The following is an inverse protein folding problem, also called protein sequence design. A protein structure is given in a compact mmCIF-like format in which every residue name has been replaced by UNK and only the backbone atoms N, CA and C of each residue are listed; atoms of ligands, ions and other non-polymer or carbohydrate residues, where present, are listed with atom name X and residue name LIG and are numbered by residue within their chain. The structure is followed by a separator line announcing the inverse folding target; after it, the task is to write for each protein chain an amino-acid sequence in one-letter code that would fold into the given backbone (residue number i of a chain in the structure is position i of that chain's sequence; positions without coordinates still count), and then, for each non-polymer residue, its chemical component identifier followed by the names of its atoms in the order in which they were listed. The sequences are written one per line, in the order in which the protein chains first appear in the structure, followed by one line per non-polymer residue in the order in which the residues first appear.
data_IF_351342456423
#
_entry.id   IF_351342456423
#
_cell.length_a   1.000
_cell.length_b   1.000
_cell.length_c   1.000
_cell.angle_alpha   90.00
_cell.angle_beta   90.00
_cell.angle_gamma   90.00
#
_symmetry.space_group_name_H-M   'P 1'
#
loop_
_entity.id
_entity.type
_entity.pdbx_description
1 polymer ?
#
# COMPACT_ATOMS: atom_id res chain seq x y z
N UNK A 1 -18.10 -24.39 14.41
CA UNK A 1 -16.89 -25.12 12.94
C UNK A 1 -16.50 -23.75 12.80
N UNK A 2 -15.35 -23.32 12.09
CA UNK A 2 -14.00 -24.29 12.30
C UNK A 2 -13.08 -23.14 11.52
N UNK A 3 -12.46 -22.61 11.92
CA UNK A 3 -11.84 -21.20 11.41
C UNK A 3 -10.82 -22.02 10.56
N UNK A 4 -11.35 -21.81 9.22
CA UNK A 4 -10.28 -21.26 7.33
C UNK A 4 -11.40 -20.51 6.95
N UNK A 5 -10.92 -19.86 6.54
CA UNK A 5 -10.37 -18.61 5.22
C UNK A 5 -9.89 -17.57 5.61
N UNK A 6 -8.35 -17.19 5.86
CA UNK A 6 -8.09 -16.14 5.54
C UNK A 6 -7.43 -16.59 3.87
N UNK A 7 -7.54 -15.56 2.68
CA UNK A 7 -7.59 -16.19 1.53
C UNK A 7 -6.74 -17.05 1.10
N UNK A 8 -5.44 -16.90 1.72
CA UNK A 8 -4.41 -18.26 1.21
C UNK A 8 -4.01 -19.03 2.78
N UNK A 9 -3.87 -20.16 3.52
CA UNK A 9 -3.36 -20.48 4.22
C UNK A 9 -1.93 -20.14 4.23
N UNK A 10 -1.35 -19.82 4.88
CA UNK A 10 0.47 -19.57 5.23
C UNK A 10 1.11 -19.15 3.72
N UNK A 11 0.30 -19.56 2.73
CA UNK A 11 1.35 -19.41 1.25
C UNK A 11 1.61 -18.06 0.74
N UNK A 12 1.61 -17.02 1.31
CA UNK A 12 1.23 -15.26 0.92
C UNK A 12 1.86 -14.49 2.17
N UNK A 13 2.53 -15.18 3.63
CA UNK A 13 2.90 -14.51 4.36
C UNK A 13 4.52 -14.19 4.75
N UNK A 14 5.14 -14.81 3.30
CA UNK A 14 6.22 -15.37 2.99
C UNK A 14 6.91 -14.56 1.54
N UNK A 15 5.81 -13.93 0.83
CA UNK A 15 5.97 -13.75 -0.46
C UNK A 15 7.43 -13.04 -0.24
N UNK A 16 7.68 -12.99 -1.83
CA UNK A 16 8.91 -12.27 -2.42
C UNK A 16 9.27 -12.18 -3.33
N UNK A 17 8.62 -11.22 -3.77
CA UNK A 17 9.17 -10.58 -5.24
C UNK A 17 9.93 -9.38 -5.91
N UNK A 18 10.02 -9.09 -7.16
CA UNK A 18 10.69 -7.63 -7.17
C UNK A 18 9.75 -6.80 -6.56
N UNK A 19 10.83 -5.80 -6.83
CA UNK A 19 10.21 -4.27 -6.05
C UNK A 19 10.67 -2.92 -6.71
N UNK A 20 10.24 -2.25 -6.90
CA UNK A 20 10.29 -0.78 -7.74
C UNK A 20 10.59 0.67 -6.45
N UNK A 21 12.04 1.26 -6.70
CA UNK A 21 11.87 2.24 -5.79
C UNK A 21 12.56 3.10 -6.48
N UNK A 22 12.16 4.47 -6.22
CA UNK A 22 12.77 5.76 -6.62
C UNK A 22 13.17 6.65 -5.78
N UNK A 23 14.72 6.62 -5.57
CA UNK A 23 15.34 6.98 -4.12
C UNK A 23 15.93 8.46 -4.48
N UNK A 24 15.70 9.47 -3.47
CA UNK A 24 16.66 10.21 -3.63
C UNK A 24 15.92 11.74 -4.11
N UNK A 25 16.79 12.47 -3.83
CA UNK A 25 16.17 14.05 -4.06
C UNK A 25 16.33 14.18 -5.45
N UNK A 26 15.40 14.72 -6.31
CA UNK A 26 14.94 14.84 -7.71
C UNK A 26 15.43 13.92 -8.64
N UNK A 27 14.75 12.76 -8.07
CA UNK A 27 14.72 11.21 -8.75
C UNK A 27 13.42 11.70 -9.28
N UNK A 28 13.15 10.95 -10.96
CA UNK A 28 12.01 10.99 -11.41
C UNK A 28 11.44 9.74 -11.81
N UNK A 29 10.36 9.10 -12.03
CA UNK A 29 9.85 8.46 -12.26
C UNK A 29 8.58 8.59 -13.53
N UNK A 30 8.86 8.31 -14.50
CA UNK A 30 7.40 8.04 -14.99
C UNK A 30 6.99 6.53 -15.79
N UNK A 31 5.99 5.91 -14.98
CA UNK A 31 5.46 4.82 -15.61
C UNK A 31 4.06 4.32 -15.45
N UNK A 32 4.00 4.22 -17.12
CA UNK A 32 2.71 3.53 -17.31
C UNK A 32 2.13 2.55 -18.53
N UNK A 33 1.43 1.88 -17.95
CA UNK A 33 0.81 1.06 -18.82
C UNK A 33 1.44 -0.31 -18.94
N UNK A 34 2.00 -0.27 -17.07
CA UNK A 34 2.61 -1.58 -16.97
C UNK A 34 1.89 -2.83 -15.97
N UNK A 35 2.34 -3.87 -15.89
CA UNK A 35 1.61 -4.78 -15.21
C UNK A 35 3.13 -5.43 -14.18
N UNK A 36 2.39 -5.07 -12.76
CA UNK A 36 3.14 -5.31 -11.70
C UNK A 36 2.67 -6.74 -10.70
N UNK A 37 2.79 -7.90 -10.98
CA UNK A 37 2.39 -8.90 -10.52
C UNK A 37 3.32 -9.83 -9.59
N UNK A 38 2.60 -10.60 -8.49
CA UNK A 38 3.30 -10.89 -7.65
C UNK A 38 5.01 -10.33 -6.98
N UNK A 39 5.15 -8.94 -7.00
CA UNK A 39 5.48 -8.01 -6.51
C UNK A 39 5.60 -7.67 -5.17
N UNK A 40 6.68 -6.90 -4.16
CA UNK A 40 6.59 -6.93 -2.74
C UNK A 40 7.10 -8.09 -2.46
N UNK A 41 7.93 -7.84 -1.00
CA UNK A 41 8.09 -8.47 -0.06
C UNK A 41 7.85 -8.21 1.35
N UNK A 42 6.80 -9.55 1.84
CA UNK A 42 6.04 -9.60 2.41
C UNK A 42 6.63 -9.25 3.63
N UNK A 43 6.19 -7.96 4.75
CA UNK A 43 6.73 -7.43 5.51
C UNK A 43 8.12 -7.51 5.74
N UNK A 44 9.04 -6.65 4.32
CA UNK A 44 9.91 -6.50 4.38
C UNK A 44 9.82 -4.91 4.15
N UNK A 45 10.46 -3.68 5.02
CA UNK A 45 9.94 -2.57 5.04
C UNK A 45 10.68 -1.90 3.45
N UNK A 46 10.12 -1.19 2.67
CA UNK A 46 10.26 -0.30 1.67
C UNK A 46 10.62 -0.75 0.15
N UNK A 47 9.96 -2.42 0.39
CA UNK A 47 10.18 -3.56 -0.51
C UNK A 47 8.86 -3.61 -1.39
N UNK A 48 8.30 -2.81 -1.94
CA UNK A 48 7.09 -2.62 -2.78
C UNK A 48 6.96 -2.51 -4.03
N UNK A 49 5.71 -2.74 -4.71
CA UNK A 49 5.58 -3.24 -6.38
C UNK A 49 6.57 -2.03 -6.73
N UNK A 50 5.91 -0.61 -5.92
CA UNK A 50 6.21 0.81 -6.33
C UNK A 50 6.55 1.55 -5.29
N UNK A 51 7.60 1.94 -5.25
CA UNK A 51 7.80 3.08 -4.25
C UNK A 51 8.62 4.66 -4.09
N UNK A 52 8.32 5.30 -4.19
CA UNK A 52 8.78 6.96 -4.09
C UNK A 52 9.29 6.50 -2.87
N UNK A 53 10.85 7.17 -2.66
CA UNK A 53 11.89 7.63 -1.07
C UNK A 53 12.13 8.81 -1.62
N UNK A 54 11.85 9.73 -0.64
CA UNK A 54 11.76 11.05 -0.45
C UNK A 54 12.72 11.68 -1.60
N UNK A 55 12.03 12.00 -2.57
CA UNK A 55 11.89 12.68 -3.79
C UNK A 55 11.79 14.20 -3.80
N UNK A 56 10.93 14.50 -2.68
CA UNK A 56 10.53 15.57 -2.78
C UNK A 56 9.88 16.71 -3.73
N UNK A 57 10.27 17.14 -4.00
CA UNK A 57 8.97 18.33 -5.51
C UNK A 57 9.34 17.59 -6.52
N UNK A 58 10.61 16.82 -6.62
CA UNK A 58 10.03 16.16 -7.97
C UNK A 58 9.34 15.33 -8.55
N UNK A 59 8.43 14.80 -7.20
CA UNK A 59 7.30 14.02 -7.62
C UNK A 59 6.79 15.20 -8.86
N UNK A 60 6.77 16.21 -8.73
CA UNK A 60 6.01 17.37 -9.74
C UNK A 60 6.11 16.68 -11.53
N UNK A 61 7.66 15.94 -11.76
CA UNK A 61 7.58 15.75 -12.86
C UNK A 61 7.17 13.84 -13.07
N UNK A 62 6.65 13.49 -11.76
CA UNK A 62 6.57 11.69 -12.04
C UNK A 62 5.50 11.43 -11.84
N UNK A 63 5.14 10.20 -12.67
CA UNK A 63 3.76 9.72 -12.75
C UNK A 63 3.97 7.99 -12.42
N UNK A 64 2.87 7.45 -12.39
CA UNK A 64 2.41 6.19 -12.23
C UNK A 64 0.81 6.14 -12.03
N UNK A 65 0.70 5.57 -13.75
CA UNK A 65 -0.86 5.76 -14.42
C UNK A 65 -1.14 4.59 -15.25
N UNK A 66 -2.15 4.34 -15.20
CA UNK A 66 -2.92 3.25 -16.40
C UNK A 66 -1.86 1.52 -15.86
N UNK A 67 -1.89 1.26 -15.01
CA UNK A 67 -1.14 0.41 -14.68
C UNK A 67 -1.95 -0.60 -13.79
N UNK A 68 -2.00 -2.01 -13.80
CA UNK A 68 -2.16 -3.04 -12.78
C UNK A 68 -1.35 -3.24 -11.83
N UNK A 69 -1.30 -3.85 -10.59
CA UNK A 69 -0.76 -4.30 -9.76
C UNK A 69 -1.84 -5.56 -9.00
N UNK A 70 -1.42 -7.08 -9.15
CA UNK A 70 -2.15 -7.51 -8.67
C UNK A 70 -1.38 -9.26 -7.90
N UNK A 71 -2.12 -9.50 -7.09
CA UNK A 71 -1.34 -10.92 -6.18
C UNK A 71 0.10 -10.11 -5.49
N UNK A 72 0.02 -9.00 -5.32
CA UNK A 72 0.92 -8.51 -4.99
C UNK A 72 1.25 -8.77 -3.03
N UNK A 73 2.53 -9.35 -2.94
CA UNK A 73 3.04 -9.58 -1.36
C UNK A 73 3.00 -8.86 -0.57
N UNK A 74 3.75 -7.98 -0.61
CA UNK A 74 3.18 -6.55 0.20
C UNK A 74 3.30 -5.40 -0.46
N UNK A 75 1.88 -4.14 0.04
CA UNK A 75 1.71 -2.92 -0.63
C UNK A 75 1.18 -2.88 -2.04
N UNK A 76 1.09 -1.90 -2.22
CA UNK A 76 1.25 -1.01 -4.22
C UNK A 76 1.81 -0.56 -4.20
N UNK A 77 1.18 0.62 -4.54
CA UNK A 77 2.19 1.91 -4.39
C UNK A 77 2.46 2.97 -3.10
N UNK A 78 3.51 2.90 -2.71
CA UNK A 78 4.12 3.93 -1.73
C UNK A 78 4.60 4.81 -2.20
N UNK A 79 4.16 6.08 -1.36
CA UNK A 79 4.47 7.53 -1.04
C UNK A 79 5.41 8.24 -0.13
N UNK A 80 6.34 8.01 0.20
CA UNK A 80 7.29 8.37 1.36
C UNK A 80 8.09 9.94 0.91
N UNK A 81 7.61 11.12 1.70
CA UNK A 81 8.41 12.00 1.38
C UNK A 81 8.68 13.05 -0.34
N UNK A 82 7.67 12.55 -0.84
CA UNK A 82 7.24 12.53 -2.26
C UNK A 82 6.22 13.58 -2.30
N UNK A 83 5.92 14.99 -2.82
CA UNK A 83 5.48 16.06 -3.20
C UNK A 83 5.11 15.82 -5.20
N UNK A 84 3.80 16.59 -4.88
CA UNK A 84 3.00 16.91 -6.27
C UNK A 84 3.20 15.55 -7.34
N UNK A 85 3.35 14.21 -7.00
CA UNK A 85 3.56 13.22 -7.63
C UNK A 85 1.78 12.64 -8.10
N UNK A 86 1.46 11.97 -9.59
CA UNK A 86 1.03 11.98 -9.85
C UNK A 86 0.83 10.13 -10.07
N UNK A 87 -0.66 9.87 -9.20
CA UNK A 87 -0.95 8.43 -9.18
C UNK A 87 -2.20 8.27 -9.67
N UNK A 88 -2.42 7.76 -10.87
CA UNK A 88 -3.56 7.96 -11.22
C UNK A 88 -4.55 6.97 -12.62
N UNK A 89 -5.26 6.74 -12.78
CA UNK A 89 -6.34 5.51 -13.72
C UNK A 89 -5.55 3.98 -13.19
N UNK A 90 -5.07 3.49 -12.08
CA UNK A 90 -4.13 2.18 -11.67
C UNK A 90 -5.39 1.72 -10.87
N UNK A 91 -5.25 0.24 -10.86
CA UNK A 91 -5.96 -1.11 -10.65
C UNK A 91 -5.31 -1.46 -9.59
N UNK A 92 -5.26 -2.10 -8.79
CA UNK A 92 -4.60 -2.97 -7.81
C UNK A 92 -6.15 -3.98 -6.97
N UNK A 93 -5.27 -5.37 -7.55
CA UNK A 93 -6.00 -6.04 -7.20
C UNK A 93 -5.46 -7.33 -6.15
N UNK A 94 -5.69 -7.98 -4.86
CA UNK A 94 -5.38 -8.96 -4.52
C UNK A 94 -4.07 -8.66 -4.11
N UNK A 95 -3.68 -7.79 -3.06
CA UNK A 95 -2.85 -6.66 -2.45
C UNK A 95 -2.70 -7.66 -0.80
N UNK A 96 -1.41 -7.29 -0.27
CA UNK A 96 -1.39 -7.52 1.33
C UNK A 96 -0.84 -6.29 1.65
N UNK A 97 -1.30 -5.89 3.00
CA UNK A 97 -0.83 -4.41 3.42
C UNK A 97 -2.01 -2.98 3.03
N UNK A 98 -1.65 -1.96 2.69
CA UNK A 98 -2.13 -0.73 2.24
C UNK A 98 -1.49 -0.75 1.08
N UNK A 99 -2.35 -0.70 0.58
CA UNK A 99 -2.64 -0.24 -0.90
C UNK A 99 -1.76 1.05 -1.79
N UNK A 100 -2.56 1.65 -1.90
CA UNK A 100 -2.15 3.20 -1.78
C UNK A 100 -1.59 3.61 -0.68
N UNK A 101 -0.49 3.32 -0.18
CA UNK A 101 0.16 4.40 1.31
C UNK A 101 0.50 5.55 0.92
N UNK A 102 0.38 6.39 2.01
CA UNK A 102 1.28 7.37 2.35
C UNK A 102 2.08 7.12 3.56
N UNK A 103 3.02 7.50 3.72
CA UNK A 103 4.30 6.64 4.64
C UNK A 103 4.22 7.41 6.25
N UNK A 104 4.23 8.94 5.99
CA UNK A 104 5.06 9.17 7.56
C UNK A 104 3.64 10.83 7.84
N UNK A 105 3.45 11.05 6.72
CA UNK A 105 2.27 12.01 6.51
C UNK A 105 2.57 13.65 6.00
N UNK A 106 4.04 13.23 5.92
CA UNK A 106 4.61 15.13 5.34
C UNK A 106 5.09 14.68 3.95
N UNK A 107 3.70 13.72 2.86
CA UNK A 107 3.72 13.93 1.76
C UNK A 107 2.73 14.55 1.41
N UNK A 108 2.99 16.09 1.00
CA UNK A 108 1.92 16.70 0.06
C UNK A 108 1.39 17.36 -1.35
N UNK A 109 -0.03 17.77 -1.60
CA UNK A 109 0.18 17.98 -2.94
C UNK A 109 0.42 16.69 -4.05
N UNK A 110 0.30 15.56 -3.88
CA UNK A 110 0.13 14.16 -4.80
C UNK A 110 -1.31 14.07 -4.93
N UNK A 111 -1.17 13.94 -6.07
CA UNK A 111 -2.48 13.64 -6.90
C UNK A 111 -3.37 12.00 -7.19
N UNK A 112 -3.83 11.18 -6.47
CA UNK A 112 -4.56 10.36 -6.38
C UNK A 112 -5.87 10.43 -7.26
N UNK A 113 -5.97 10.28 -8.29
CA UNK A 113 -7.27 9.97 -9.33
C UNK A 113 -7.28 8.45 -9.73
N UNK A 114 -9.14 8.45 -10.18
CA UNK A 114 -9.39 7.16 -10.56
C UNK A 114 -8.77 5.85 -10.24
N UNK A 115 -7.65 5.94 -9.19
CA UNK A 115 -7.03 4.66 -8.67
C UNK A 115 -8.55 3.36 -8.46
N UNK A 116 -8.29 2.49 -8.51
CA UNK A 116 -9.29 1.14 -8.05
C UNK A 116 -8.55 0.44 -6.59
N UNK A 117 -8.59 0.28 -5.80
CA UNK A 117 -8.09 -1.04 -5.09
C UNK A 117 -9.44 -1.62 -3.97
N UNK A 118 -8.96 -3.42 -4.61
CA UNK A 118 -10.21 -4.24 -4.47
C UNK A 118 -9.58 -5.46 -3.89
N UNK A 119 -9.99 -6.44 -2.50
CA UNK A 119 -9.63 -6.91 -2.66
C UNK A 119 -7.92 -7.05 -2.03
N UNK A 120 -8.28 -6.50 -0.45
CA UNK A 120 -6.57 -5.84 -0.12
C UNK A 120 -6.99 -6.76 1.66
N UNK A 121 -5.87 -7.12 1.76
CA UNK A 121 -6.23 -7.72 2.96
C UNK A 121 -4.64 -7.47 3.97
N UNK A 122 -5.21 -8.00 4.92
CA UNK A 122 -3.94 -7.97 6.42
C UNK A 122 -2.70 -8.46 6.32
N UNK A 123 -1.52 -7.91 6.78
CA UNK A 123 -0.56 -8.53 6.86
C UNK A 123 -1.08 -9.39 8.66
N UNK A 124 -1.37 -10.85 8.24
CA UNK A 124 -1.20 -11.84 9.29
C UNK A 124 -2.65 -11.65 9.38
N UNK A 125 -3.12 -11.79 11.16
CA UNK A 125 -4.26 -11.95 11.37
C UNK A 125 -4.62 -10.31 11.60
N UNK A 126 -5.80 -9.64 10.87
CA UNK A 126 -6.20 -8.40 11.39
C UNK A 126 -6.13 -8.06 13.26
N UNK A 127 -6.14 -6.90 13.65
CA UNK A 127 -5.82 -6.23 14.97
C UNK A 127 -7.35 -6.64 15.45
N UNK A 128 -8.53 -6.21 14.95
CA UNK A 128 -9.87 -6.50 15.50
C UNK A 128 -10.06 -8.29 15.36
N UNK A 129 -9.77 -9.35 14.56
CA UNK A 129 -9.98 -10.41 14.78
C UNK A 129 -9.75 -11.26 15.90
N UNK A 130 -8.92 -10.91 16.97
CA UNK A 130 -8.77 -11.40 18.22
C UNK A 130 -10.16 -11.25 19.05
N UNK A 131 -11.19 -10.66 18.93
CA UNK A 131 -11.97 -10.46 19.20
C UNK A 131 -13.46 -10.58 18.87
N UNK A 132 -13.58 -11.11 17.79
CA UNK A 132 -14.81 -11.67 17.18
C UNK A 132 -15.61 -10.61 16.41
N UNK A 133 -15.28 -9.19 16.39
CA UNK A 133 -16.28 -7.77 16.37
C UNK A 133 -15.15 -6.88 15.40
N UNK A 134 -16.14 -6.15 14.90
CA UNK A 134 -15.53 -4.48 14.07
C UNK A 134 -15.23 -3.92 15.09
N UNK A 135 -14.42 -4.33 16.12
CA UNK A 135 -14.05 -3.40 17.09
C UNK A 135 -13.21 -2.29 17.04
N UNK A 136 -14.37 -0.85 17.55
CA UNK A 136 -13.34 -0.23 17.25
C UNK A 136 -12.28 -0.16 18.68
N UNK A 137 -12.52 -0.72 19.39
CA UNK A 137 -12.03 -0.93 20.81
C UNK A 137 -10.70 -2.11 20.64
N UNK A 138 -9.53 -1.97 20.14
CA UNK A 138 -8.55 -2.79 20.23
C UNK A 138 -7.75 -2.76 21.53
N UNK A 139 -7.18 -3.59 21.95
CA UNK A 139 -5.95 -3.58 23.08
C UNK A 139 -4.73 -2.80 22.16
N UNK A 140 -4.05 -2.29 22.87
CA UNK A 140 -2.46 -2.19 22.65
C UNK A 140 -1.90 -3.34 21.89
N UNK A 141 -1.32 -2.92 20.16
CA UNK A 141 -0.98 -4.33 19.30
C UNK A 141 0.51 -3.81 19.87
N UNK A 142 2.01 -4.65 20.43
CA UNK A 142 3.13 -4.27 20.37
C UNK A 142 3.83 -3.91 19.37
N UNK A 143 4.78 -3.55 18.72
CA UNK A 143 5.62 -3.72 17.59
C UNK A 143 6.87 -4.75 17.90
N UNK A 144 6.98 -5.09 16.34
CA UNK A 144 7.73 -6.79 16.26
C UNK A 144 8.60 -7.18 15.08
N UNK A 145 9.22 -8.07 15.19
CA UNK A 145 9.78 -8.21 14.06
C UNK A 145 8.90 -8.72 12.78
N UNK A 146 7.72 -8.74 13.24
CA UNK A 146 5.69 -9.34 12.11
C UNK A 146 5.43 -8.15 11.59
N UNK A 147 5.65 -7.10 12.91
CA UNK A 147 5.00 -5.97 12.43
C UNK A 147 6.06 -4.68 12.90
N UNK A 148 6.64 -4.10 11.67
CA UNK A 148 7.94 -3.30 11.70
C UNK A 148 7.41 -1.63 11.68
N UNK A 149 6.35 -1.44 10.83
CA UNK A 149 5.13 -0.22 11.23
C UNK A 149 3.79 -0.44 11.91
N UNK A 150 3.38 0.64 12.93
CA UNK A 150 2.27 0.49 13.18
C UNK A 150 0.93 0.85 12.42
N UNK A 151 0.97 1.00 11.10
CA UNK A 151 0.09 1.18 10.47
C UNK A 151 -0.29 -0.15 10.12
N UNK A 152 0.82 -1.51 10.01
CA UNK A 152 0.20 -2.60 8.77
C UNK A 152 -0.46 -3.81 10.28
N UNK A 153 -0.93 -2.81 11.20
CA UNK A 153 -2.14 -3.87 12.26
C UNK A 153 -3.11 -4.17 11.45
N UNK A 154 -3.49 -2.85 10.32
CA UNK A 154 -4.74 -3.35 9.29
C UNK A 154 -4.48 -2.98 8.03
N UNK A 155 -5.40 -3.44 7.01
CA UNK A 155 -4.91 -3.27 5.43
C UNK A 155 -6.16 -1.57 5.10
N UNK A 156 -5.94 -1.27 4.05
CA UNK A 156 -6.90 -0.24 3.37
C UNK A 156 -6.55 0.15 2.20
N UNK A 157 -7.38 0.06 0.87
CA UNK A 157 -7.21 0.31 -0.40
C UNK A 157 -6.33 1.70 -0.24
N UNK A 158 -6.67 2.73 0.07
CA UNK A 158 -6.17 4.00 0.32
C UNK A 158 -5.43 4.17 1.76
N UNK A 159 -4.30 4.63 2.19
CA UNK A 159 -4.38 4.84 3.84
C UNK A 159 -3.25 6.45 3.71
N UNK A 160 -4.50 7.02 3.88
CA UNK A 160 -4.16 8.73 4.13
C UNK A 160 -3.32 9.18 5.32
N UNK A 161 -2.58 9.83 5.38
CA UNK A 161 -2.00 10.41 6.59
C UNK A 161 -2.09 11.27 6.77
N UNK A 162 -2.51 12.49 5.76
CA UNK A 162 -2.97 13.84 6.16
C UNK A 162 -3.93 14.32 4.60
N UNK A 163 -5.02 15.32 5.01
CA UNK A 163 -5.11 15.43 4.15
C UNK A 163 -5.00 16.87 2.88
N UNK A 164 -3.76 17.20 2.85
CA UNK A 164 -3.24 18.41 1.94
C UNK A 164 -2.71 17.35 0.76
N UNK A 165 -3.53 16.46 0.40
CA UNK A 165 -3.46 15.84 -1.19
C UNK A 165 -4.58 15.91 -1.72
N UNK A 166 -4.65 15.34 -3.05
CA UNK A 166 -5.91 15.39 -3.96
C UNK A 166 -6.43 13.91 -4.24
N UNK A 167 -7.83 13.24 -3.86
CA UNK A 167 -8.28 12.09 -3.85
C UNK A 167 -9.67 12.47 -4.87
N UNK A 168 -9.35 12.19 -6.22
CA UNK A 168 -10.53 12.61 -6.59
C UNK A 168 -11.06 11.15 -7.72
N UNK A 169 -12.28 10.87 -7.99
CA UNK A 169 -12.94 9.47 -8.39
C UNK A 169 -12.08 8.18 -8.00
N UNK A 170 -11.41 8.16 -7.22
CA UNK A 170 -10.91 6.94 -6.50
C UNK A 170 -12.05 5.53 -6.08
N UNK A 171 -12.05 4.48 -6.22
CA UNK A 171 -13.01 3.34 -5.65
C UNK A 171 -12.07 2.35 -4.92
N UNK A 172 -12.89 1.76 -3.61
CA UNK A 172 -12.09 1.12 -2.70
C UNK A 172 -13.23 -0.14 -2.99
N UNK A 173 -13.02 -1.12 -2.74
CA UNK A 173 -13.60 -2.36 -2.29
C UNK A 173 -13.06 -3.35 -1.43
N UNK A 174 -13.98 -3.84 -0.15
CA UNK A 174 -13.55 -4.51 0.63
C UNK A 174 -12.67 -6.20 0.31
N UNK A 175 -12.09 -6.49 1.29
CA UNK A 175 -10.53 -7.60 0.94
C UNK A 175 -12.38 -8.87 1.55
#
# INVERSE_FOLDING_TARGET
MGARRLPCAASSLNGFGGHIMVAGKNAVAKIEGVELYRMGQTNVLARYPFHWHMVGDAGSKSYFRGNSIHRSFYRCVSVHGTHYATISHNVAYDAIGHCYYLEDGIEENNVFTYNLASHIHTIGAPAGTAQGSGSQYLPDVPSGSKLILPADVAASGFYVTNAYNRFVGNAASGG
#
